data_IF_044727709043
#
_entry.id   IF_044727709043
#
_cell.length_a   1.000
_cell.length_b   1.000
_cell.length_c   1.000
_cell.angle_alpha   90.00
_cell.angle_beta   90.00
_cell.angle_gamma   90.00
#
_symmetry.space_group_name_H-M   'P 1'
#
loop_
_entity.id
_entity.type
_entity.pdbx_description
1 polymer ?
#
# COMPACT_ATOMS: atom_id res chain seq x y z
N UNK A 1 37.51 20.37 3.21
CA UNK A 1 38.18 18.83 3.33
C UNK A 1 39.29 18.79 3.03
N UNK A 2 40.38 17.74 3.09
CA UNK A 2 41.22 17.65 2.61
C UNK A 2 41.10 16.44 1.19
N UNK A 3 41.90 16.94 0.33
CA UNK A 3 41.61 16.39 -1.31
C UNK A 3 41.26 14.55 -0.98
N UNK A 4 42.41 14.30 -0.27
CA UNK A 4 42.26 12.89 0.15
C UNK A 4 41.10 12.36 0.77
N UNK A 5 40.25 12.99 1.48
CA UNK A 5 39.09 12.56 1.89
C UNK A 5 37.93 12.78 0.86
N UNK A 6 37.62 14.29 -0.08
CA UNK A 6 36.81 13.95 -1.25
C UNK A 6 37.22 12.74 -2.02
N UNK A 7 38.45 12.51 -2.31
CA UNK A 7 38.69 11.81 -3.09
C UNK A 7 38.24 9.89 -2.97
N UNK A 8 38.57 9.76 -1.22
CA UNK A 8 38.13 8.56 -0.86
C UNK A 8 36.38 8.34 -1.07
N UNK A 9 35.77 9.73 -0.40
CA UNK A 9 34.09 9.48 -0.70
C UNK A 9 34.09 9.05 -2.28
N UNK A 10 34.58 9.78 -3.03
CA UNK A 10 34.39 9.71 -4.70
C UNK A 10 34.24 8.39 -5.11
N UNK A 11 35.66 7.36 -4.36
CA UNK A 11 35.74 6.09 -4.44
C UNK A 11 34.26 5.44 -4.29
N UNK A 12 34.10 5.52 -2.81
CA UNK A 12 33.62 4.61 -2.18
C UNK A 12 31.85 4.88 -2.83
N UNK A 13 31.29 6.57 -3.17
CA UNK A 13 30.01 6.51 -3.79
C UNK A 13 30.43 5.75 -5.13
N UNK A 14 31.41 6.11 -6.07
CA UNK A 14 31.33 5.06 -7.08
C UNK A 14 31.59 3.55 -7.30
N UNK A 15 32.08 3.20 -6.02
CA UNK A 15 31.94 1.23 -5.86
C UNK A 15 30.52 1.63 -5.78
N UNK A 16 29.67 1.97 -4.63
CA UNK A 16 28.74 1.59 -4.35
C UNK A 16 27.37 1.88 -5.54
N UNK A 17 27.81 2.46 -6.09
CA UNK A 17 27.13 2.90 -7.54
C UNK A 17 27.06 1.46 -8.65
N UNK A 18 28.38 1.24 -8.40
CA UNK A 18 28.72 0.18 -9.25
C UNK A 18 27.89 -1.42 -8.90
N UNK A 19 28.35 -1.44 -7.46
CA UNK A 19 27.98 -2.91 -6.73
C UNK A 19 26.43 -2.75 -7.20
N UNK A 20 25.57 -1.25 -6.91
CA UNK A 20 24.22 -1.08 -7.11
C UNK A 20 24.14 -1.30 -8.43
N UNK A 21 24.70 -1.06 -9.60
CA UNK A 21 24.30 -1.56 -10.92
C UNK A 21 24.47 -2.86 -11.25
N UNK A 22 25.22 -3.34 -10.61
CA UNK A 22 25.39 -5.12 -10.74
C UNK A 22 24.62 -5.79 -9.94
N UNK A 23 23.89 -5.44 -8.50
CA UNK A 23 23.15 -6.47 -7.75
C UNK A 23 21.46 -5.65 -7.85
N UNK A 24 21.20 -4.52 -9.06
CA UNK A 24 19.86 -4.85 -8.84
C UNK A 24 19.18 -5.14 -9.81
N UNK A 25 18.26 -6.11 -9.26
CA UNK A 25 17.25 -7.15 -10.37
C UNK A 25 16.70 -6.45 -11.40
N UNK A 26 16.91 -6.82 -12.66
CA UNK A 26 16.66 -6.69 -13.75
C UNK A 26 14.77 -6.41 -12.92
N UNK A 27 13.95 -5.28 -13.84
CA UNK A 27 12.57 -5.40 -13.60
C UNK A 27 11.57 -6.34 -14.31
N UNK A 28 11.35 -7.46 -13.49
CA UNK A 28 10.48 -8.53 -14.00
C UNK A 28 9.82 -8.24 -15.17
N UNK A 29 9.54 -8.87 -16.20
CA UNK A 29 8.71 -9.00 -17.02
C UNK A 29 7.31 -8.67 -16.71
N UNK A 30 6.85 -7.24 -17.03
CA UNK A 30 5.35 -7.13 -16.53
C UNK A 30 4.10 -8.10 -17.24
N UNK A 31 3.38 -8.45 -16.03
CA UNK A 31 2.17 -9.83 -16.45
C UNK A 31 1.40 -10.04 -17.48
N UNK A 32 1.25 -10.85 -18.41
CA UNK A 32 0.17 -10.17 -19.54
C UNK A 32 -1.09 -9.98 -18.32
N UNK A 33 -1.74 -9.34 -19.45
CA UNK A 33 -3.58 -8.56 -18.55
C UNK A 33 -4.12 -10.22 -18.17
N UNK A 34 -3.86 -10.94 -18.67
CA UNK A 34 -4.50 -12.48 -18.75
C UNK A 34 -4.01 -12.60 -16.96
N UNK A 35 -2.68 -12.56 -16.58
CA UNK A 35 -1.97 -13.19 -15.79
C UNK A 35 -2.41 -12.21 -14.52
N UNK A 36 -2.63 -10.94 -14.62
CA UNK A 36 -2.80 -10.18 -14.09
C UNK A 36 -4.43 -9.78 -13.71
N UNK A 37 -4.98 -10.45 -14.25
CA UNK A 37 -6.23 -10.90 -13.72
C UNK A 37 -6.32 -12.31 -12.73
N UNK A 38 -5.62 -13.35 -12.98
CA UNK A 38 -5.40 -14.06 -12.25
C UNK A 38 -4.95 -13.73 -10.99
N UNK A 39 -3.80 -12.98 -10.82
CA UNK A 39 -2.90 -12.65 -9.62
C UNK A 39 -4.14 -11.68 -8.68
N UNK A 40 -5.09 -10.78 -9.39
CA UNK A 40 -5.86 -10.00 -8.85
C UNK A 40 -6.82 -10.64 -8.02
N UNK A 41 -7.34 -12.01 -8.94
CA UNK A 41 -8.23 -12.61 -8.20
C UNK A 41 -7.74 -13.35 -7.07
N UNK A 42 -6.44 -14.07 -7.18
CA UNK A 42 -6.07 -14.69 -6.19
C UNK A 42 -5.72 -13.74 -4.91
N UNK A 43 -5.34 -12.23 -4.83
CA UNK A 43 -5.70 -11.94 -3.79
C UNK A 43 -6.89 -11.05 -2.96
N UNK A 44 -7.74 -10.68 -4.27
CA UNK A 44 -9.12 -10.59 -3.22
C UNK A 44 -10.25 -11.60 -3.03
N UNK A 45 -9.51 -12.71 -3.18
CA UNK A 45 -11.03 -14.04 -2.70
C UNK A 45 -9.96 -14.72 -2.11
N UNK A 46 -8.74 -14.43 -1.09
CA UNK A 46 -8.18 -14.67 0.36
C UNK A 46 -9.68 -15.37 1.29
N UNK A 47 -9.53 -16.39 1.97
CA UNK A 47 -10.11 -16.99 2.43
C UNK A 47 -10.40 -16.38 3.88
N UNK A 48 -11.44 -15.90 4.79
CA UNK A 48 -11.49 -15.62 6.20
C UNK A 48 -10.59 -16.13 6.94
N UNK A 49 -10.20 -17.94 6.69
CA UNK A 49 -9.26 -18.26 7.73
C UNK A 49 -8.16 -17.93 7.43
N UNK A 50 -7.50 -17.26 6.17
CA UNK A 50 -6.28 -17.14 6.28
C UNK A 50 -5.84 -15.59 6.77
N UNK A 51 -6.65 -15.05 6.79
CA UNK A 51 -6.74 -13.44 7.54
C UNK A 51 -7.15 -13.82 9.45
N UNK A 52 -7.67 -14.60 9.68
CA UNK A 52 -7.87 -15.16 10.73
C UNK A 52 -6.51 -15.50 11.21
N UNK A 53 -5.62 -16.24 10.71
CA UNK A 53 -4.46 -16.81 11.02
C UNK A 53 -3.67 -15.79 11.27
N UNK A 54 -3.70 -15.15 10.13
CA UNK A 54 -2.64 -14.26 9.62
C UNK A 54 -2.62 -12.89 11.31
N UNK A 55 -3.86 -12.66 11.49
CA UNK A 55 -3.95 -11.67 12.56
C UNK A 55 -3.16 -10.46 12.16
N UNK A 56 -2.52 -9.57 12.99
CA UNK A 56 -1.36 -8.33 12.41
C UNK A 56 -0.46 -8.99 12.00
N UNK A 57 -0.41 -9.97 12.25
CA UNK A 57 1.12 -10.64 11.61
C UNK A 57 2.14 -10.17 11.52
N UNK A 58 3.15 -9.90 10.52
CA UNK A 58 4.77 -8.52 10.88
C UNK A 58 4.20 -6.92 10.55
N UNK A 59 3.06 -6.97 10.51
CA UNK A 59 2.68 -5.73 10.04
C UNK A 59 2.92 -4.64 11.24
N UNK A 60 3.40 -3.62 10.56
CA UNK A 60 3.64 -2.12 11.58
C UNK A 60 2.24 -1.44 11.59
N UNK A 61 1.67 -1.21 13.14
CA UNK A 61 0.85 -0.33 12.95
C UNK A 61 0.93 1.09 13.11
N UNK A 62 1.04 1.55 11.94
CA UNK A 62 1.19 2.99 11.86
C UNK A 62 0.06 3.80 11.51
N UNK A 63 -1.12 3.27 11.85
CA UNK A 63 -2.81 4.05 11.43
C UNK A 63 -2.76 4.26 12.99
N UNK A 64 -3.13 5.76 13.27
CA UNK A 64 -3.27 6.75 14.63
C UNK A 64 -4.84 7.75 14.36
N UNK A 65 -5.74 7.73 15.54
CA UNK A 65 -6.76 7.98 15.30
C UNK A 65 -6.18 9.93 14.92
N UNK A 66 -7.56 10.13 14.58
CA UNK A 66 -7.18 12.03 14.10
C UNK A 66 -8.29 12.53 14.64
N UNK A 67 -8.72 13.84 14.54
CA UNK A 67 -9.54 14.62 15.37
C UNK A 67 -10.21 15.86 14.00
N UNK A 68 -10.45 14.90 13.33
CA UNK A 68 -10.93 15.97 11.97
C UNK A 68 -12.88 15.97 12.05
N UNK A 69 -13.33 16.47 11.47
CA UNK A 69 -14.96 16.42 11.28
C UNK A 69 -14.99 14.80 9.71
N UNK A 70 -15.70 13.89 10.19
CA UNK A 70 -15.89 12.90 9.39
C UNK A 70 -15.82 13.53 8.06
N UNK A 71 -14.77 12.45 7.37
CA UNK A 71 -14.72 12.73 5.59
C UNK A 71 -15.53 11.57 5.10
N UNK A 72 -16.52 12.41 3.85
CA UNK A 72 -17.48 11.03 3.29
C UNK A 72 -17.22 11.64 1.67
N UNK A 73 -17.05 10.80 0.64
CA UNK A 73 -17.05 10.84 -0.37
C UNK A 73 -17.90 11.07 -1.72
N UNK A 74 -18.44 11.07 -2.61
CA UNK A 74 -19.09 11.44 -3.77
C UNK A 74 -20.60 10.81 -3.61
N UNK A 75 -20.39 9.49 -3.09
CA UNK A 75 -21.90 9.13 -2.58
C UNK A 75 -22.47 9.37 -1.25
N UNK A 76 -21.81 10.26 -0.55
CA UNK A 76 -21.93 10.23 0.88
C UNK A 76 -21.93 9.14 1.83
N UNK A 77 -21.17 8.60 1.50
CA UNK A 77 -19.98 7.60 2.83
C UNK A 77 -18.97 7.25 3.14
N UNK A 78 -18.23 7.31 3.77
CA UNK A 78 -16.84 7.34 4.45
C UNK A 78 -16.08 7.48 3.69
N UNK A 79 -15.13 7.95 3.12
CA UNK A 79 -13.90 8.13 2.43
C UNK A 79 -12.82 7.56 2.56
N UNK A 80 -12.33 6.65 1.96
CA UNK A 80 -10.62 6.37 2.62
C UNK A 80 -9.94 6.98 1.44
N UNK A 81 -9.34 7.96 1.37
CA UNK A 81 -8.24 8.62 0.36
C UNK A 81 -6.92 7.86 0.66
N UNK A 82 -6.17 8.00 -0.64
CA UNK A 82 -4.92 7.51 -0.46
C UNK A 82 -4.35 8.58 -1.81
N UNK A 83 -3.25 8.67 -1.50
CA UNK A 83 -1.90 9.57 -1.68
C UNK A 83 -0.48 9.10 -2.19
N UNK A 84 -0.67 8.47 -3.40
CA UNK A 84 1.25 8.06 -3.17
C UNK A 84 1.66 8.32 -4.95
N UNK A 85 2.69 7.90 -5.64
CA UNK A 85 3.60 7.70 -6.10
C UNK A 85 3.95 6.38 -6.76
N UNK A 86 3.87 6.34 -8.27
CA UNK A 86 4.35 4.90 -8.86
C UNK A 86 5.53 4.74 -8.72
N UNK A 87 6.82 5.79 -8.40
CA UNK A 87 8.13 5.71 -8.48
C UNK A 87 8.49 4.76 -7.17
N UNK A 88 7.63 5.57 -6.05
CA UNK A 88 7.64 5.06 -4.50
C UNK A 88 7.65 3.71 -4.08
N UNK A 89 8.96 2.63 -3.44
CA UNK A 89 9.03 1.27 -3.02
C UNK A 89 8.15 1.22 -1.71
N UNK A 90 7.81 2.36 -1.05
CA UNK A 90 6.66 1.93 0.13
C UNK A 90 5.15 1.88 -0.36
N UNK A 91 5.16 3.26 -0.88
CA UNK A 91 3.83 3.06 -2.14
C UNK A 91 3.55 1.97 -2.57
N UNK A 92 4.81 1.13 -3.58
CA UNK A 92 4.78 0.32 -3.94
C UNK A 92 3.89 -1.25 -3.63
N UNK A 93 4.73 -1.04 -1.70
CA UNK A 93 4.33 -1.92 -1.10
C UNK A 93 3.21 -2.19 -0.15
N UNK A 94 2.47 -0.59 -0.16
CA UNK A 94 1.20 -0.31 0.73
C UNK A 94 0.24 -0.81 -0.24
N UNK A 95 -0.01 -0.72 -1.33
CA UNK A 95 -0.92 -1.10 -2.74
C UNK A 95 -1.53 -1.88 -2.23
N UNK A 96 -0.54 -3.43 -2.19
CA UNK A 96 -0.93 -4.74 -2.01
C UNK A 96 -1.73 -5.01 -0.45
N UNK A 97 -1.65 -4.32 0.29
CA UNK A 97 -3.02 -4.63 1.56
C UNK A 97 -3.75 -3.76 1.39
N UNK A 98 -3.71 -2.46 0.86
CA UNK A 98 -4.70 -1.64 0.77
C UNK A 98 -5.80 -2.38 -0.37
N UNK A 99 -5.55 -2.99 -1.67
CA UNK A 99 -6.46 -3.72 -2.63
C UNK A 99 -6.71 -4.63 -1.25
N UNK A 100 -6.45 -5.38 -1.18
CA UNK A 100 -6.83 -6.60 -0.21
C UNK A 100 -7.72 -6.00 0.80
N UNK A 101 -7.43 -5.30 1.39
CA UNK A 101 -8.47 -4.69 2.55
C UNK A 101 -9.88 -4.11 1.99
N UNK A 102 -9.61 -3.09 0.68
CA UNK A 102 -10.70 -2.72 0.25
C UNK A 102 -11.57 -3.77 -0.35
N UNK A 103 -11.37 -4.95 -1.67
CA UNK A 103 -11.71 -5.94 -1.73
C UNK A 103 -12.71 -6.65 -0.84
N UNK A 104 -12.21 -6.50 0.49
CA UNK A 104 -13.43 -7.01 1.15
C UNK A 104 -14.47 -5.94 1.50
N UNK A 105 -14.42 -4.90 1.19
CA UNK A 105 -15.79 -3.86 1.32
C UNK A 105 -16.31 -3.69 0.08
N UNK A 106 -15.69 -4.07 -1.33
CA UNK A 106 -16.08 -3.49 -2.78
C UNK A 106 -15.48 -4.62 -3.52
N UNK A 107 -15.41 -3.91 -4.83
CA UNK A 107 -14.91 -4.06 -6.05
C UNK A 107 -13.91 -3.30 -6.87
N UNK A 108 -12.89 -3.40 -7.28
CA UNK A 108 -12.38 -2.69 -8.23
C UNK A 108 -12.45 -3.39 -9.68
N UNK A 109 -11.97 -2.30 -10.45
CA UNK A 109 -12.09 -2.87 -11.91
C UNK A 109 -11.18 -1.52 -12.45
N UNK A 110 -9.91 -1.69 -13.77
CA UNK A 110 -9.13 -1.29 -13.82
C UNK A 110 -7.77 -1.02 -13.09
N UNK A 111 -7.29 -1.96 -12.72
CA UNK A 111 -6.26 -2.07 -11.42
C UNK A 111 -5.24 -2.65 -12.42
N UNK A 112 -4.16 -2.09 -13.04
CA UNK A 112 -3.01 -2.39 -13.52
C UNK A 112 -1.92 -2.38 -12.93
N UNK A 113 -0.50 -3.71 -13.34
CA UNK A 113 0.62 -3.88 -12.94
C UNK A 113 1.50 -2.85 -12.96
N UNK A 114 2.35 -2.69 -12.24
CA UNK A 114 3.64 -1.39 -12.27
C UNK A 114 4.73 -1.81 -11.01
N UNK A 115 5.79 -1.03 -11.56
CA UNK A 115 6.58 -1.19 -10.58
C UNK A 115 7.34 -0.06 -10.03
N UNK A 116 8.13 -0.31 -8.66
CA UNK A 116 8.37 1.52 -8.39
C UNK A 116 9.24 1.47 -8.79
N UNK A 117 10.52 2.94 -8.91
CA UNK A 117 11.37 3.46 -9.55
C UNK A 117 12.46 2.08 -9.67
N UNK A 118 13.52 2.12 -10.60
CA UNK A 118 14.65 0.99 -10.88
C UNK A 118 15.78 1.90 -9.67
N UNK A 119 15.76 2.97 -9.31
CA UNK A 119 16.61 4.16 -8.86
C UNK A 119 16.28 4.07 -7.37
N UNK A 120 15.45 3.88 -7.18
CA UNK A 120 15.17 3.93 -5.67
C UNK A 120 16.19 2.44 -4.47
N UNK A 121 15.77 2.99 -3.43
CA UNK A 121 16.73 1.76 -2.07
C UNK A 121 16.08 0.41 -2.56
N UNK A 122 14.74 0.29 -3.00
CA UNK A 122 14.07 -1.03 -3.42
C UNK A 122 13.49 -1.04 -4.74
N UNK A 123 14.50 -1.20 -5.64
CA UNK A 123 14.54 -0.77 -7.01
C UNK A 123 13.50 -2.21 -7.51
N UNK A 124 12.46 -1.73 -9.20
CA UNK A 124 11.84 -2.63 -9.46
C UNK A 124 10.51 -3.28 -8.75
N UNK A 125 10.14 -2.53 -7.34
CA UNK A 125 9.36 -3.70 -6.55
C UNK A 125 8.12 -3.87 -7.15
N UNK A 126 7.20 -4.92 -6.87
CA UNK A 126 6.76 -5.17 -7.99
C UNK A 126 5.18 -4.44 -6.91
N UNK A 127 4.14 -4.02 -7.85
CA UNK A 127 3.04 -3.47 -7.29
C UNK A 127 1.61 -2.94 -8.40
N UNK A 128 1.21 -2.57 -7.69
CA UNK A 128 -0.34 -1.78 -9.02
C UNK A 128 -0.18 -0.36 -8.97
N UNK A 129 -1.13 -0.15 -9.86
CA UNK A 129 -1.13 1.25 -9.71
C UNK A 129 -2.90 1.98 -9.18
N UNK A 130 -3.46 2.96 -9.01
CA UNK A 130 -4.81 3.49 -8.55
C UNK A 130 -4.97 4.13 -9.71
N UNK A 131 -4.28 5.17 -10.85
CA UNK A 131 -3.83 6.06 -12.01
C UNK A 131 -5.60 5.67 -12.18
N UNK A 132 -5.74 4.59 -13.24
CA UNK A 132 -7.35 3.96 -14.00
C UNK A 132 -8.18 3.40 -13.19
N UNK A 133 -7.48 3.47 -11.71
CA UNK A 133 -8.83 2.40 -10.98
C UNK A 133 -10.31 2.97 -10.83
N UNK A 134 -11.08 2.11 -11.32
CA UNK A 134 -12.66 2.37 -10.17
C UNK A 134 -12.71 1.32 -9.14
N UNK A 135 -13.46 1.78 -7.93
CA UNK A 135 -13.70 1.07 -7.22
C UNK A 135 -15.31 1.65 -6.70
N UNK A 136 -16.30 0.26 -6.40
CA UNK A 136 -17.63 0.45 -6.27
C UNK A 136 -17.95 -0.03 -4.85
N UNK A 137 -18.33 0.39 -4.01
CA UNK A 137 -19.12 -0.31 -2.43
C UNK A 137 -19.95 0.28 -2.07
N UNK A 138 -20.86 -0.36 -1.18
CA UNK A 138 -21.90 -0.21 -0.50
C UNK A 138 -21.45 0.64 0.84
N UNK A 139 -20.40 0.20 1.40
CA UNK A 139 -19.98 1.23 2.50
C UNK A 139 -19.25 1.90 2.72
N UNK A 140 -18.09 2.13 1.55
CA UNK A 140 -17.02 3.73 1.92
C UNK A 140 -16.74 3.82 0.41
N UNK A 141 -16.78 4.93 -0.09
CA UNK A 141 -15.98 5.63 -1.19
C UNK A 141 -14.69 5.27 -1.18
N UNK A 142 -13.59 5.43 -2.29
CA UNK A 142 -12.43 5.52 -2.19
C UNK A 142 -11.79 6.35 -3.25
N UNK A 143 -11.21 6.85 -2.86
CA UNK A 143 -10.34 8.18 -3.79
C UNK A 143 -8.66 8.64 -3.54
N UNK A 144 -8.13 7.93 -4.56
CA UNK A 144 -6.73 7.78 -4.78
C UNK A 144 -5.90 8.80 -6.05
N UNK A 145 -4.73 9.24 -5.47
CA UNK A 145 -3.91 10.24 -6.33
C UNK A 145 -2.36 9.57 -6.35
N UNK A 146 -2.49 9.09 -7.46
CA UNK A 146 -0.82 8.83 -8.11
C UNK A 146 -0.23 9.82 -8.56
N UNK A 147 0.68 10.81 -7.73
CA UNK A 147 1.06 11.76 -8.32
C UNK A 147 1.97 11.67 -9.33
N UNK A 148 3.36 11.06 -9.59
CA UNK A 148 4.02 10.31 -10.39
C UNK A 148 4.28 9.19 -10.99
N UNK A 149 4.16 8.82 -11.90
CA UNK A 149 4.75 7.59 -12.46
C UNK A 149 6.08 7.11 -12.15
N UNK A 150 6.46 5.59 -12.26
CA UNK A 150 7.46 5.00 -12.32
C UNK A 150 9.08 5.84 -12.41
N UNK A 151 8.64 6.58 -13.91
CA UNK A 151 9.74 7.16 -14.35
C UNK A 151 9.80 8.65 -13.79
N UNK A 152 9.22 9.14 -12.53
CA UNK A 152 8.75 10.58 -11.74
C UNK A 152 8.29 11.27 -12.95
N UNK A 153 7.60 11.09 -14.19
CA UNK A 153 6.70 11.99 -14.81
C UNK A 153 5.26 12.31 -14.30
N UNK A 154 4.96 13.23 -14.48
CA UNK A 154 3.66 14.00 -13.77
C UNK A 154 2.44 12.74 -14.01
N UNK A 155 1.76 12.69 -12.84
CA UNK A 155 0.64 12.02 -13.81
C UNK A 155 -0.86 12.84 -12.82
N UNK A 156 -1.13 12.52 -11.62
CA UNK A 156 -2.30 13.22 -10.91
C UNK A 156 -1.61 14.45 -10.25
N UNK A 157 -2.82 15.26 -10.15
CA UNK A 157 -2.50 16.16 -9.16
C UNK A 157 -3.67 16.34 -7.84
N UNK A 158 -3.29 16.11 -6.49
CA UNK A 158 -4.15 16.51 -5.70
C UNK A 158 -4.81 17.86 -5.69
N UNK A 159 -6.07 17.92 -5.41
CA UNK A 159 -6.76 19.09 -5.38
C UNK A 159 -6.32 19.79 -4.22
N UNK A 160 -6.76 21.18 -4.15
CA UNK A 160 -6.39 21.72 -2.69
C UNK A 160 -7.21 21.06 -1.51
N UNK A 161 -8.10 20.84 -1.33
CA UNK A 161 -8.34 20.09 -0.25
C UNK A 161 -8.09 19.04 -0.17
N UNK A 162 -7.52 17.94 -1.00
CA UNK A 162 -6.79 16.50 -0.40
C UNK A 162 -5.28 16.81 -0.42
N UNK A 163 -4.83 18.24 -0.74
CA UNK A 163 -3.30 18.64 -0.28
C UNK A 163 -3.49 19.13 1.12
N UNK A 164 -4.78 19.86 1.28
CA UNK A 164 -4.76 20.04 2.77
C UNK A 164 -5.52 19.16 4.24
N UNK A 165 -6.11 17.73 3.79
CA UNK A 165 -5.71 16.91 4.11
C UNK A 165 -4.40 16.25 4.55
N UNK A 166 -3.63 15.92 3.59
CA UNK A 166 -2.30 15.57 3.84
C UNK A 166 -1.55 16.13 4.73
N UNK A 167 -1.60 17.51 4.45
CA UNK A 167 -0.31 18.58 5.12
C UNK A 167 -1.10 18.61 6.86
N UNK A 168 -2.33 17.86 6.87
CA UNK A 168 -2.92 18.21 8.28
C UNK A 168 -2.17 17.03 9.30
N UNK A 169 -1.86 15.84 8.68
CA UNK A 169 -1.63 14.57 9.38
C UNK A 169 -0.33 14.29 9.49
N UNK A 170 0.36 14.47 7.35
CA UNK A 170 1.64 13.99 7.52
C UNK A 170 2.66 15.79 7.20
N UNK A 171 3.27 15.82 8.12
CA UNK A 171 3.80 16.93 8.14
C UNK A 171 5.06 17.07 7.92
N UNK A 172 5.53 15.77 7.36
CA UNK A 172 6.87 15.46 6.30
C UNK A 172 6.79 15.44 5.33
N UNK A 173 5.50 15.19 4.45
CA UNK A 173 5.09 15.18 2.88
C UNK A 173 5.90 13.83 2.61
N UNK A 174 5.59 12.70 3.22
CA UNK A 174 5.61 11.34 3.12
C UNK A 174 4.61 10.49 1.78
N UNK A 175 5.38 9.65 1.42
CA UNK A 175 4.12 8.87 0.63
C UNK A 175 5.02 7.66 1.21
N UNK A 176 3.71 6.35 1.16
CA UNK A 176 2.26 6.37 0.91
C UNK A 176 1.76 7.19 2.23
N UNK A 177 0.22 7.93 2.33
CA UNK A 177 -0.26 8.55 3.11
C UNK A 177 -2.02 8.03 2.47
N UNK A 178 -2.16 7.63 3.52
CA UNK A 178 -3.89 7.40 3.76
C UNK A 178 -4.99 7.42 4.98
N UNK A 179 -5.53 8.23 5.07
CA UNK A 179 -6.75 8.81 5.73
C UNK A 179 -8.32 7.75 5.83
N UNK A 180 -8.78 7.72 6.74
CA UNK A 180 -10.02 6.87 6.82
C UNK A 180 -10.71 7.60 7.38
N UNK A 181 -11.71 7.69 6.30
CA UNK A 181 -13.21 8.90 6.88
C UNK A 181 -12.48 10.03 7.91
N UNK A 182 -11.10 10.83 7.72
CA UNK A 182 -10.71 12.05 8.67
C UNK A 182 -10.96 11.59 10.05
N UNK A 183 -10.48 9.70 10.77
CA UNK A 183 -11.16 9.54 11.84
C UNK A 183 -9.48 8.89 12.00
N UNK A 184 -8.94 8.68 11.60
CA UNK A 184 -7.54 7.55 11.30
C UNK A 184 -6.70 8.10 9.92
N UNK A 185 -5.55 8.15 10.02
CA UNK A 185 -4.60 8.34 9.29
C UNK A 185 -3.28 7.72 9.57
N UNK A 186 -2.50 6.96 8.17
CA UNK A 186 -1.54 6.56 8.24
C UNK A 186 -0.81 7.30 7.11
N UNK A 187 0.88 7.29 7.56
CA UNK A 187 1.89 7.81 6.97
C UNK A 187 3.03 6.79 6.54
N UNK A 188 3.50 6.59 5.62
CA UNK A 188 4.53 5.51 5.27
C UNK A 188 3.70 4.19 4.93
N UNK A 189 4.77 2.64 4.49
CA UNK A 189 4.01 1.71 4.39
C UNK A 189 4.40 0.53 5.63
N UNK A 190 3.39 -0.25 5.89
CA UNK A 190 3.02 -0.82 7.42
C UNK A 190 3.62 -2.09 6.67
N UNK A 191 4.02 -2.12 5.79
CA UNK A 191 5.76 -3.23 6.16
C UNK A 191 7.38 -2.87 5.01
N UNK A 192 7.88 -3.65 5.15
CA UNK A 192 9.14 -3.21 3.88
C UNK A 192 9.09 -3.64 3.21
N UNK A 193 9.30 -3.02 1.62
CA UNK A 193 9.19 -3.61 0.37
C UNK A 193 10.02 -4.57 0.41
N UNK A 194 11.08 -4.89 0.99
CA UNK A 194 12.14 -6.09 0.72
C UNK A 194 11.04 -7.50 1.15
N UNK A 195 10.81 -7.81 1.76
CA UNK A 195 9.90 -8.73 1.74
C UNK A 195 9.06 -9.40 0.70
N UNK A 196 8.46 -8.63 -0.42
CA UNK A 196 8.31 -8.92 -2.02
C UNK A 196 9.69 -8.53 -2.71
N UNK A 197 10.88 -8.04 -2.56
CA UNK A 197 11.73 -7.57 -3.39
C UNK A 197 11.85 -9.00 -4.24
N UNK A 198 12.46 -8.56 -5.65
CA UNK A 198 12.65 -9.81 -6.93
C UNK A 198 11.86 -10.76 -7.12
N UNK A 199 10.29 -10.89 -6.41
CA UNK A 199 9.54 -11.57 -6.25
C UNK A 199 8.60 -11.33 -7.56
N UNK A 200 8.02 -12.65 -8.36
CA UNK A 200 6.81 -12.02 -9.54
C UNK A 200 5.64 -11.85 -8.79
N UNK A 201 4.16 -10.92 -9.15
CA UNK A 201 3.10 -10.81 -8.81
C UNK A 201 2.41 -12.01 -8.39
N UNK A 202 2.72 -13.24 -9.59
CA UNK A 202 1.94 -14.03 -9.56
C UNK A 202 2.78 -15.28 -8.01
N UNK A 203 4.25 -15.44 -7.53
CA UNK A 203 4.69 -15.69 -6.57
C UNK A 203 4.55 -14.74 -5.20
N UNK A 204 4.01 -13.83 -5.33
CA UNK A 204 4.12 -13.33 -4.37
C UNK A 204 2.57 -13.30 -4.25
N UNK A 205 1.40 -13.28 -4.79
CA UNK A 205 -0.01 -14.07 -5.04
C UNK A 205 -0.36 -15.21 -4.43
N UNK A 206 0.96 -15.83 -4.68
CA UNK A 206 0.55 -17.64 -4.16
C UNK A 206 1.31 -17.68 -2.80
N UNK A 207 2.24 -16.96 -2.45
CA UNK A 207 2.73 -17.00 -0.96
C UNK A 207 1.93 -16.56 -0.06
N UNK A 208 0.41 -15.18 -0.66
CA UNK A 208 -0.59 -14.86 0.38
C UNK A 208 -1.29 -16.10 0.90
N UNK A 209 -1.47 -16.90 -0.02
CA UNK A 209 -2.69 -17.90 0.46
C UNK A 209 -1.62 -19.09 1.59
N UNK A 210 -0.48 -18.61 1.74
CA UNK A 210 -0.12 -19.67 3.06
C UNK A 210 -0.08 -18.43 4.15
N UNK A 211 -0.80 -18.55 4.80
CA UNK A 211 -0.57 -17.85 6.10
C UNK A 211 0.56 -17.48 7.09
N UNK A 212 1.21 -18.56 7.30
CA UNK A 212 2.52 -18.50 7.79
C UNK A 212 4.25 -18.01 6.79
N UNK A 213 3.89 -17.25 5.36
CA UNK A 213 4.61 -16.89 5.01
C UNK A 213 4.88 -15.54 4.88
N UNK A 214 6.44 -15.60 4.68
CA UNK A 214 6.92 -13.97 4.90
C UNK A 214 5.59 -12.76 5.10
N UNK A 215 5.38 -12.93 3.36
CA UNK A 215 4.27 -12.53 2.85
C UNK A 215 3.07 -12.15 3.31
N UNK A 216 2.42 -13.33 3.16
CA UNK A 216 1.51 -12.89 4.14
C UNK A 216 1.07 -12.59 5.28
N UNK A 217 2.51 -12.89 6.51
CA UNK A 217 2.53 -11.58 7.77
C UNK A 217 2.49 -10.54 7.70
N UNK A 218 3.27 -9.80 6.26
CA UNK A 218 3.59 -8.76 6.02
C UNK A 218 2.12 -7.99 5.57
N UNK A 219 1.39 -8.84 4.20
CA UNK A 219 1.10 -8.47 3.21
C UNK A 219 -0.46 -8.23 3.98
N UNK A 220 -0.96 -9.72 4.26
CA UNK A 220 -2.26 -10.24 4.84
C UNK A 220 -2.07 -9.40 6.41
N UNK A 221 -1.39 -9.37 7.20
CA UNK A 221 -1.67 -8.49 8.13
C UNK A 221 -1.50 -6.95 8.44
N UNK A 222 -1.05 -6.45 7.41
CA UNK A 222 -1.25 -4.89 7.19
C UNK A 222 -2.97 -4.70 6.31
N UNK A 223 -3.22 -5.86 5.52
CA UNK A 223 -4.72 -5.88 5.22
C UNK A 223 -5.88 -5.87 6.75
N UNK A 224 -5.06 -6.77 7.01
CA UNK A 224 -6.30 -6.72 8.43
C UNK A 224 -6.24 -5.74 9.66
N UNK A 225 -5.33 -4.38 9.75
CA UNK A 225 -4.69 -3.27 9.90
C UNK A 225 -5.90 -2.27 9.32
N UNK A 226 -5.50 -2.02 8.00
CA UNK A 226 -6.66 -1.13 7.20
C UNK A 226 -7.79 -1.77 6.96
N UNK A 227 -8.63 -2.84 7.54
CA UNK A 227 -9.82 -3.57 7.96
C UNK A 227 -10.18 -3.31 8.50
N UNK A 228 -9.86 -3.42 9.85
CA UNK A 228 -10.25 -2.82 11.21
C UNK A 228 -10.25 -1.37 11.36
N UNK A 229 -9.24 -0.35 10.57
CA UNK A 229 -9.24 0.78 10.01
C UNK A 229 -10.83 1.08 9.79
N UNK A 230 -10.76 1.07 8.61
CA UNK A 230 -12.25 0.64 7.68
C UNK A 230 -13.74 0.23 8.75
N UNK A 231 -13.44 -1.03 8.98
CA UNK A 231 -14.78 -1.04 10.20
C UNK A 231 -14.68 -0.16 11.43
N UNK A 232 -13.84 0.50 11.67
CA UNK A 232 -14.65 1.76 12.82
C UNK A 232 -14.80 3.38 11.96
N UNK A 233 -14.86 3.54 10.52
CA UNK A 233 -15.24 4.40 10.38
C UNK A 233 -16.67 3.81 9.13
N UNK A 234 -17.19 2.97 9.30
CA UNK A 234 -18.18 1.83 8.95
C UNK A 234 -19.33 1.57 9.89
N UNK A 235 -19.01 1.70 11.34
CA UNK A 235 -19.61 1.25 12.47
C UNK A 235 -19.88 -0.01 11.94
N UNK A 236 -18.82 -0.95 12.39
CA UNK A 236 -18.96 -2.59 12.07
C UNK A 236 -19.43 -3.29 10.89
N UNK A 237 -19.35 -2.50 9.35
CA UNK A 237 -20.53 -2.75 8.42
C UNK A 237 -19.41 -3.17 7.38
N UNK A 238 -19.29 -4.41 6.46
CA UNK A 238 -19.88 -5.56 6.88
C UNK A 238 -19.96 -6.20 8.29
N UNK A 239 -20.72 -6.64 8.45
CA UNK A 239 -20.60 -7.92 9.81
C UNK A 239 -19.93 -8.88 9.30
N UNK A 240 -20.02 -9.60 8.45
CA UNK A 240 -19.53 -10.42 7.86
C UNK A 240 -17.69 -10.08 7.78
N UNK A 241 -17.07 -8.87 7.63
CA UNK A 241 -15.79 -8.87 7.80
C UNK A 241 -15.32 -8.20 8.96
N UNK A 242 -16.51 -7.11 9.56
CA UNK A 242 -15.81 -6.60 10.95
C UNK A 242 -15.99 -7.23 12.54
N UNK A 243 -17.02 -8.08 12.15
CA UNK A 243 -17.32 -9.11 13.72
C UNK A 243 -16.15 -10.53 13.45
N UNK A 244 -15.51 -10.28 12.94
CA UNK A 244 -14.45 -11.45 12.88
C UNK A 244 -13.70 -11.26 14.42
N UNK A 245 -13.29 -11.53 15.28
CA UNK A 245 -12.69 -11.44 16.45
C UNK A 245 -10.82 -11.11 16.32
N UNK A 246 -10.22 -11.52 15.04
CA UNK A 246 -9.17 -10.91 14.89
C UNK A 246 -9.43 -9.45 14.56
N UNK A 247 -10.22 -8.76 13.70
CA UNK A 247 -10.59 -7.59 13.18
C UNK A 247 -10.70 -6.37 14.50
N UNK A 248 -11.66 -7.35 15.28
CA UNK A 248 -12.49 -6.15 16.77
C UNK A 248 -11.09 -6.39 17.15
N UNK A 249 -10.10 -7.17 17.68
CA UNK A 249 -8.74 -7.24 18.43
C UNK A 249 -8.02 -6.52 17.73
N UNK A 250 -8.22 -6.37 16.64
CA UNK A 250 -7.03 -4.85 16.03
C UNK A 250 -7.79 -3.84 15.96
N UNK A 251 -8.95 -3.45 15.86
CA UNK A 251 -9.80 -1.92 16.42
C UNK A 251 -9.17 -1.48 17.58
N UNK A 252 -9.00 -2.31 18.74
CA UNK A 252 -8.95 -1.67 20.25
C UNK A 252 -7.02 -1.72 19.97
N UNK A 253 -6.47 -2.12 19.00
CA UNK A 253 -5.29 -1.12 18.56
C UNK A 253 -4.88 -0.25 17.89
N UNK A 254 -5.95 0.71 17.23
CA UNK A 254 -5.62 1.89 16.86
C UNK A 254 -6.11 2.80 17.26
N UNK A 255 -4.83 3.48 18.31
CA UNK A 255 -4.66 4.12 19.36
C UNK A 255 -3.15 5.09 18.72
#
# INVERSE_FOLDING_TARGET
MPAAVVAGIAVVVAAFWVIRWYTTPLPPKAPSQSETQVVLATITNLRASEFDTVGQGSANNLIKPVSGAKLVGSTGKPEVFYLGAEYCPYCAAERWPLIIALSRFGTFSGLETTTSSSSDIFPNTQTFTFRNAKYTSQYIDFVSVETLDRDQNALQSPTAAEQQLVKQYDTSGSIPFIDFGNQYASTGATYSPDAIGGMSWRAIADALKQPDSTQAKAIVGSANLITAAICKITADQPAAVCSSATIQNLEKTLK
#
